data_IF_060961736162
#
_entry.id   IF_060961736162
#
_cell.length_a   1.000
_cell.length_b   1.000
_cell.length_c   1.000
_cell.angle_alpha   90.00
_cell.angle_beta   90.00
_cell.angle_gamma   90.00
#
_symmetry.space_group_name_H-M   'P 1'
#
loop_
_entity.id
_entity.type
_entity.pdbx_description
1 polymer ?
#
# COMPACT_ATOMS: atom_id res chain seq x y z
N UNK A 1 -41.30 57.96 16.94
CA UNK A 1 -40.56 58.07 15.63
C UNK A 1 -39.84 56.57 16.11
N UNK A 2 -39.36 55.68 15.24
CA UNK A 2 -38.76 54.55 15.37
C UNK A 2 -37.61 54.57 15.12
N UNK A 3 -36.40 54.24 15.76
CA UNK A 3 -35.25 54.21 15.53
C UNK A 3 -34.77 52.98 14.24
N UNK A 4 -33.94 53.48 13.51
CA UNK A 4 -33.56 52.16 12.33
C UNK A 4 -32.24 51.50 13.02
N UNK A 5 -32.15 50.28 12.70
CA UNK A 5 -30.59 49.56 13.35
C UNK A 5 -29.69 49.98 11.97
N UNK A 6 -28.64 50.23 12.35
CA UNK A 6 -27.51 50.37 11.38
C UNK A 6 -26.68 49.26 11.31
N UNK A 7 -27.15 48.90 9.95
CA UNK A 7 -26.13 47.55 10.09
C UNK A 7 -24.82 47.61 8.84
N UNK A 8 -23.99 47.58 9.81
CA UNK A 8 -22.41 47.78 9.72
C UNK A 8 -22.23 46.81 8.59
N UNK A 9 -21.66 47.43 7.25
CA UNK A 9 -21.28 46.81 6.17
C UNK A 9 -20.89 46.04 6.23
N UNK A 10 -19.29 46.22 6.88
CA UNK A 10 -17.74 45.38 7.33
C UNK A 10 -18.59 43.88 7.71
N UNK A 11 -19.12 43.84 8.65
CA UNK A 11 -19.37 42.38 9.20
C UNK A 11 -20.19 41.31 8.03
N UNK A 12 -20.90 42.09 7.21
CA UNK A 12 -20.97 41.12 6.12
C UNK A 12 -19.67 40.53 5.30
N UNK A 13 -18.77 41.41 4.69
CA UNK A 13 -17.93 41.00 4.41
C UNK A 13 -16.73 40.09 4.99
N UNK A 14 -16.62 40.10 6.13
CA UNK A 14 -16.17 38.98 7.08
C UNK A 14 -16.76 37.65 7.11
N UNK A 15 -18.34 37.73 7.31
CA UNK A 15 -19.04 36.43 7.26
C UNK A 15 -18.78 35.40 5.64
N UNK A 16 -18.48 36.28 4.73
CA UNK A 16 -18.73 35.70 3.38
C UNK A 16 -17.12 35.31 2.87
N UNK A 17 -15.84 35.87 3.86
CA UNK A 17 -14.72 35.19 3.42
C UNK A 17 -14.26 34.17 4.48
N UNK A 18 -15.13 33.77 5.60
CA UNK A 18 -14.98 32.63 5.96
C UNK A 18 -15.93 31.80 5.64
N UNK A 19 -17.10 31.32 4.98
CA UNK A 19 -17.45 30.79 3.92
C UNK A 19 -16.80 30.25 2.77
N UNK A 20 -15.98 31.23 1.99
CA UNK A 20 -15.30 30.51 0.90
C UNK A 20 -14.04 29.97 1.56
N UNK A 21 -13.44 29.88 2.58
CA UNK A 21 -12.19 29.74 3.12
C UNK A 21 -12.69 28.20 3.41
N UNK A 22 -14.01 27.95 3.94
CA UNK A 22 -14.45 26.70 4.90
C UNK A 22 -14.41 25.91 3.50
N UNK A 23 -14.53 25.96 2.29
CA UNK A 23 -14.53 25.09 0.96
C UNK A 23 -13.35 24.92 0.38
N UNK A 24 -12.28 25.07 0.60
CA UNK A 24 -11.24 25.10 0.41
C UNK A 24 -10.12 23.81 0.98
N UNK A 25 -11.13 23.40 1.96
CA UNK A 25 -10.32 22.27 3.30
C UNK A 25 -11.06 21.01 2.54
N UNK A 26 -11.74 20.52 1.59
CA UNK A 26 -12.27 19.19 1.12
C UNK A 26 -11.01 18.48 0.64
N UNK A 27 -9.82 18.18 1.68
CA UNK A 27 -8.85 17.15 1.07
C UNK A 27 -9.57 16.01 0.58
N UNK A 28 -9.47 15.59 -0.85
CA UNK A 28 -9.33 14.42 -1.52
C UNK A 28 -8.92 13.25 -0.81
N UNK A 29 -9.98 12.19 0.03
CA UNK A 29 -9.15 11.43 0.54
C UNK A 29 -9.00 10.05 -0.57
N UNK A 30 -7.93 10.42 -0.50
CA UNK A 30 -7.59 9.21 -1.78
C UNK A 30 -7.59 7.84 -0.77
N UNK A 31 -8.78 6.78 -1.85
CA UNK A 31 -9.13 5.82 -0.98
C UNK A 31 -8.82 4.93 -1.63
N UNK A 32 -8.04 3.43 -1.01
CA UNK A 32 -7.63 2.59 -1.65
C UNK A 32 -8.89 2.15 -2.51
N UNK A 33 -8.23 0.72 -3.60
CA UNK A 33 -9.53 0.33 -4.14
C UNK A 33 -9.66 -0.60 -3.69
N UNK A 34 -11.12 -1.09 -2.70
CA UNK A 34 -11.82 -2.43 -2.36
C UNK A 34 -10.90 -3.40 -3.61
N UNK A 35 -10.20 -4.66 -2.98
CA UNK A 35 -9.93 -6.25 -3.31
C UNK A 35 -11.01 -6.70 -3.57
N UNK A 36 -11.23 -7.18 -5.38
CA UNK A 36 -12.52 -8.32 -5.56
C UNK A 36 -12.31 -9.35 -5.00
N UNK A 37 -11.02 -10.01 -4.47
CA UNK A 37 -10.45 -11.68 -4.31
C UNK A 37 -9.27 -11.11 -3.27
N UNK A 38 -9.96 -10.97 -2.24
CA UNK A 38 -9.04 -10.74 -1.11
C UNK A 38 -8.56 -12.01 -0.71
N UNK A 39 -7.14 -12.39 -1.00
CA UNK A 39 -6.27 -13.71 -0.28
C UNK A 39 -6.32 -13.54 0.77
N UNK A 40 -6.29 -14.70 1.90
CA UNK A 40 -5.72 -14.85 2.86
C UNK A 40 -4.41 -15.02 2.98
N UNK A 41 -3.56 -14.87 2.49
CA UNK A 41 -2.31 -15.12 2.27
C UNK A 41 -1.49 -14.69 0.41
N UNK A 42 -0.41 -15.36 0.52
CA UNK A 42 0.55 -15.04 -0.75
C UNK A 42 1.21 -16.40 -1.35
N UNK A 43 0.24 -17.14 -2.72
CA UNK A 43 0.85 -18.17 -3.39
C UNK A 43 0.26 -19.56 -2.21
N UNK A 44 -0.57 -19.26 -1.78
CA UNK A 44 -1.34 -20.37 -0.84
C UNK A 44 -0.61 -20.63 -0.11
N UNK A 45 -0.21 -19.60 1.06
CA UNK A 45 0.78 -19.72 2.38
C UNK A 45 -0.11 -18.78 2.92
N UNK A 46 -0.46 -18.83 3.97
CA UNK A 46 -1.49 -18.12 4.72
C UNK A 46 -1.00 -17.16 5.49
N UNK A 47 -1.51 -16.12 5.82
CA UNK A 47 -1.39 -15.34 6.87
C UNK A 47 -1.34 -15.64 8.16
N UNK A 48 0.22 -15.23 8.78
CA UNK A 48 0.04 -15.53 10.47
C UNK A 48 0.50 -17.34 10.20
N UNK A 49 0.52 -17.83 9.19
CA UNK A 49 1.19 -19.18 9.40
C UNK A 49 2.74 -18.89 9.83
N UNK A 50 3.14 -20.28 11.00
CA UNK A 50 4.65 -20.65 10.76
C UNK A 50 5.54 -20.22 9.65
N UNK A 51 6.16 -19.52 9.96
CA UNK A 51 7.16 -19.63 8.50
C UNK A 51 8.45 -19.99 9.35
N UNK A 52 9.50 -21.11 8.40
CA UNK A 52 10.89 -21.60 8.65
C UNK A 52 11.73 -21.74 7.60
N UNK A 53 12.91 -21.91 7.58
CA UNK A 53 13.77 -22.12 6.72
C UNK A 53 13.02 -23.86 6.23
N UNK A 54 13.09 -24.08 4.82
CA UNK A 54 12.92 -25.51 4.21
C UNK A 54 13.76 -25.91 3.26
N UNK A 55 13.17 -26.76 2.62
CA UNK A 55 13.70 -27.55 1.05
C UNK A 55 13.61 -25.66 -0.28
N UNK A 56 12.46 -25.77 -0.03
CA UNK A 56 12.25 -24.58 -0.46
C UNK A 56 12.11 -22.81 0.02
N UNK A 57 12.54 -22.61 1.15
CA UNK A 57 13.21 -20.97 1.64
C UNK A 57 13.89 -21.20 2.47
N UNK A 58 15.55 -20.66 2.06
CA UNK A 58 16.14 -20.22 3.18
C UNK A 58 15.85 -18.56 3.44
N UNK A 59 16.90 -18.83 4.95
CA UNK A 59 16.82 -17.29 6.11
C UNK A 59 17.83 -16.72 5.08
N UNK A 60 17.75 -15.12 4.45
CA UNK A 60 18.50 -14.55 4.13
C UNK A 60 18.91 -13.33 5.18
N UNK A 61 17.76 -12.86 6.45
CA UNK A 61 18.11 -11.92 7.35
C UNK A 61 17.23 -12.38 8.14
N UNK A 62 17.83 -12.06 9.48
CA UNK A 62 17.25 -12.19 11.03
C UNK A 62 17.69 -10.80 11.75
N UNK A 63 16.05 -10.03 12.33
CA UNK A 63 16.34 -8.98 12.84
C UNK A 63 14.99 -9.48 14.09
N UNK A 64 15.94 -10.36 14.69
CA UNK A 64 15.07 -10.44 16.10
C UNK A 64 13.41 -11.27 15.91
N UNK A 65 12.82 -9.92 15.53
CA UNK A 65 11.17 -10.17 15.76
C UNK A 65 10.37 -10.43 14.18
N UNK A 66 11.52 -9.69 13.31
CA UNK A 66 11.42 -10.06 11.67
C UNK A 66 12.59 -10.39 11.42
N UNK A 67 12.01 -11.78 10.30
CA UNK A 67 13.25 -12.59 9.86
C UNK A 67 12.20 -12.37 8.43
N UNK A 68 13.38 -12.58 7.01
CA UNK A 68 13.17 -12.60 5.97
C UNK A 68 13.99 -13.58 5.23
N UNK A 69 13.28 -14.26 4.40
CA UNK A 69 13.37 -15.45 3.46
C UNK A 69 13.13 -15.24 1.99
N UNK A 70 14.18 -16.36 1.10
CA UNK A 70 14.21 -16.01 -0.50
C UNK A 70 13.76 -17.66 -0.73
N UNK A 71 13.83 -17.98 -1.83
CA UNK A 71 13.23 -19.05 -2.74
C UNK A 71 14.85 -19.55 -2.40
N UNK A 72 15.60 -20.70 -2.18
CA UNK A 72 16.67 -21.32 -2.19
C UNK A 72 16.98 -21.54 -4.20
N UNK A 73 15.66 -21.73 -5.10
CA UNK A 73 15.74 -22.33 -6.67
C UNK A 73 15.06 -21.48 -7.32
N UNK A 74 15.41 -21.58 -8.34
CA UNK A 74 14.48 -20.76 -9.61
C UNK A 74 14.91 -19.01 -9.24
N UNK A 75 14.41 -18.74 -10.27
CA UNK A 75 14.20 -16.79 -10.66
C UNK A 75 12.73 -16.76 -10.02
N UNK A 76 12.71 -15.66 -9.27
CA UNK A 76 11.08 -15.75 -8.80
C UNK A 76 9.95 -14.89 -10.00
N UNK A 77 8.66 -14.69 -9.64
CA UNK A 77 7.92 -14.76 -10.64
C UNK A 77 6.49 -14.29 -9.96
N UNK A 78 6.24 -13.31 -10.30
CA UNK A 78 4.87 -13.23 -10.14
C UNK A 78 3.68 -13.61 -10.48
N UNK A 79 2.97 -14.70 -10.50
CA UNK A 79 2.18 -15.04 -11.43
C UNK A 79 2.73 -15.25 -13.11
N UNK A 80 2.85 -14.88 -14.15
CA UNK A 80 3.34 -15.27 -15.27
C UNK A 80 4.28 -14.01 -15.75
N UNK A 81 4.79 -13.18 -14.71
CA UNK A 81 6.38 -12.40 -14.86
C UNK A 81 7.31 -12.55 -13.79
N UNK A 82 8.32 -12.62 -14.92
CA UNK A 82 9.27 -12.96 -13.84
C UNK A 82 9.89 -11.33 -13.18
N UNK A 83 10.45 -11.66 -11.83
CA UNK A 83 10.75 -10.30 -11.19
C UNK A 83 12.53 -10.69 -10.35
N UNK A 84 13.11 -9.37 -10.29
CA UNK A 84 14.01 -9.51 -9.95
C UNK A 84 14.19 -10.14 -8.15
N UNK A 85 13.58 -9.93 -7.67
CA UNK A 85 13.70 -10.53 -6.04
C UNK A 85 12.23 -10.79 -5.62
N UNK A 86 12.03 -11.94 -5.11
CA UNK A 86 10.92 -12.36 -3.80
C UNK A 86 11.06 -12.24 -2.59
N UNK A 87 10.94 -11.37 -1.48
CA UNK A 87 11.40 -11.59 -0.32
C UNK A 87 10.14 -12.44 0.66
N UNK A 88 9.61 -13.49 1.54
CA UNK A 88 8.82 -13.32 2.15
C UNK A 88 9.77 -12.90 3.96
N UNK A 89 8.43 -11.99 4.45
CA UNK A 89 8.89 -11.58 5.76
C UNK A 89 7.72 -11.72 6.94
N UNK A 90 8.50 -12.14 8.40
CA UNK A 90 7.95 -13.09 9.04
C UNK A 90 7.81 -11.76 9.83
N UNK A 91 6.63 -11.49 10.86
CA UNK A 91 6.97 -10.87 12.47
C UNK A 91 6.29 -12.05 13.25
N UNK A 92 7.44 -12.04 14.53
CA UNK A 92 7.80 -13.15 15.19
C UNK A 92 7.46 -14.79 14.74
N UNK A 93 8.05 -14.91 14.22
CA UNK A 93 7.76 -16.33 12.78
C UNK A 93 6.15 -16.39 12.09
N UNK A 94 5.96 -15.89 12.16
CA UNK A 94 4.26 -15.56 11.36
C UNK A 94 4.59 -14.74 10.10
N UNK A 95 4.10 -15.65 9.34
CA UNK A 95 4.13 -14.85 7.78
C UNK A 95 3.42 -13.89 7.40
N UNK A 96 3.93 -12.91 7.16
CA UNK A 96 3.78 -10.98 7.03
C UNK A 96 3.49 -10.55 5.98
N UNK A 97 4.37 -11.07 5.21
CA UNK A 97 4.31 -9.77 4.34
C UNK A 97 5.31 -10.43 3.09
N UNK A 98 5.36 -10.18 1.88
CA UNK A 98 6.03 -10.64 0.65
C UNK A 98 6.33 -8.87 0.01
N UNK A 99 7.47 -8.97 0.00
CA UNK A 99 8.22 -7.70 -1.01
C UNK A 99 8.59 -8.48 -2.25
N UNK A 100 7.75 -7.73 -3.49
CA UNK A 100 8.47 -8.24 -4.78
C UNK A 100 9.53 -7.17 -5.70
N UNK A 101 10.30 -7.39 -5.89
CA UNK A 101 11.28 -6.16 -6.38
C UNK A 101 11.35 -6.14 -8.29
N UNK A 102 11.43 -5.54 -9.14
CA UNK A 102 11.11 -5.36 -10.24
C UNK A 102 12.08 -4.35 -11.11
N UNK A 103 12.43 -4.79 -12.72
CA UNK A 103 12.81 -3.21 -13.23
C UNK A 103 12.28 -3.43 -14.94
N UNK A 104 12.10 -2.22 -15.37
CA UNK A 104 11.81 -2.19 -16.76
C UNK A 104 9.99 -2.09 -16.75
N UNK A 105 10.14 -0.71 -17.73
CA UNK A 105 8.55 -0.44 -17.83
C UNK A 105 7.81 -1.44 -18.15
N UNK A 106 7.95 -2.44 -19.20
CA UNK A 106 7.39 -3.39 -19.84
C UNK A 106 7.06 -4.45 -18.57
N UNK A 107 7.81 -4.98 -17.66
CA UNK A 107 7.36 -5.35 -16.80
C UNK A 107 6.36 -5.15 -15.81
N UNK A 108 6.79 -3.62 -15.25
CA UNK A 108 5.76 -2.72 -14.55
C UNK A 108 4.33 -3.07 -15.40
N UNK A 109 4.13 -2.69 -16.90
CA UNK A 109 2.93 -2.98 -17.30
C UNK A 109 2.42 -4.42 -16.98
N UNK A 110 2.72 -5.11 -17.56
CA UNK A 110 2.44 -6.50 -17.47
C UNK A 110 2.24 -7.03 -15.78
N UNK A 111 2.98 -6.46 -14.82
CA UNK A 111 2.53 -6.72 -13.47
C UNK A 111 1.31 -6.04 -12.93
N UNK A 112 1.28 -4.48 -13.55
CA UNK A 112 0.27 -3.83 -13.31
C UNK A 112 -1.17 -4.43 -13.74
N UNK A 113 -1.21 -5.35 -15.23
CA UNK A 113 -2.20 -5.73 -15.94
C UNK A 113 -2.52 -7.06 -15.06
N UNK A 114 -1.42 -7.70 -14.53
CA UNK A 114 -1.97 -9.13 -13.54
C UNK A 114 -2.52 -8.89 -12.40
N UNK A 115 -1.87 -7.67 -11.55
CA UNK A 115 -2.82 -7.48 -10.33
C UNK A 115 -3.80 -6.92 -10.78
N UNK A 116 -4.68 -5.98 -12.13
CA UNK A 116 -5.82 -5.45 -12.17
C UNK A 116 -6.41 -6.84 -12.24
N UNK A 117 -6.22 -7.73 -13.00
CA UNK A 117 -6.78 -9.22 -13.40
C UNK A 117 -7.26 -9.85 -11.91
N UNK A 118 -6.44 -9.85 -11.04
CA UNK A 118 -6.95 -10.64 -10.01
C UNK A 118 -7.67 -9.72 -8.64
N UNK A 119 -7.48 -8.77 -8.59
CA UNK A 119 -7.82 -7.26 -7.23
C UNK A 119 -8.51 -6.41 -7.91
N UNK A 120 -8.77 -6.50 -9.26
CA UNK A 120 -9.86 -5.33 -9.55
C UNK A 120 -9.15 -3.84 -10.74
N UNK A 121 -9.65 -3.33 -11.23
CA UNK A 121 -9.45 -2.21 -12.56
C UNK A 121 -9.14 -0.92 -11.41
N UNK A 122 -8.28 0.00 -11.28
CA UNK A 122 -8.04 1.07 -11.13
C UNK A 122 -8.61 2.43 -11.63
N UNK A 123 -9.17 1.62 -13.06
CA UNK A 123 -9.61 3.03 -13.98
C UNK A 123 -10.67 3.83 -13.07
N UNK A 124 -10.39 4.77 -12.71
CA UNK A 124 -11.54 5.75 -12.44
C UNK A 124 -11.55 5.63 -10.60
N UNK A 125 -10.27 5.13 -10.07
CA UNK A 125 -10.79 5.37 -8.64
C UNK A 125 -9.03 5.87 -8.05
N UNK A 126 -9.31 6.56 -6.85
CA UNK A 126 -8.32 7.12 -5.86
C UNK A 126 -7.27 6.25 -5.46
N UNK A 127 -7.18 5.11 -5.91
CA UNK A 127 -6.08 3.83 -5.83
C UNK A 127 -5.07 4.34 -6.56
N UNK A 128 -5.27 5.09 -7.45
CA UNK A 128 -4.12 5.18 -8.33
C UNK A 128 -3.33 6.68 -8.26
N UNK A 129 -2.38 7.14 -7.71
CA UNK A 129 -1.78 8.32 -7.39
C UNK A 129 -0.21 8.12 -8.36
N UNK A 130 -0.75 9.30 -9.11
CA UNK A 130 0.95 9.70 -10.20
C UNK A 130 1.35 11.05 -9.35
N UNK A 131 2.60 11.04 -8.73
CA UNK A 131 2.86 12.23 -8.65
C UNK A 131 4.40 12.41 -8.59
N UNK A 132 4.58 13.13 -9.72
CA UNK A 132 5.85 13.49 -9.99
C UNK A 132 6.35 12.24 -10.69
N UNK A 133 7.70 12.10 -10.73
CA UNK A 133 8.22 10.56 -10.96
C UNK A 133 7.79 9.30 -10.41
N UNK A 134 6.89 9.29 -9.19
CA UNK A 134 6.34 7.81 -8.92
C UNK A 134 4.98 7.45 -9.45
N UNK A 135 4.34 6.52 -9.42
CA UNK A 135 3.47 6.19 -9.64
C UNK A 135 3.13 5.31 -8.08
N UNK A 136 2.04 5.46 -7.90
CA UNK A 136 1.51 4.56 -6.62
C UNK A 136 -0.18 3.60 -6.91
N UNK A 137 -0.20 2.37 -6.57
CA UNK A 137 -1.22 1.46 -6.96
C UNK A 137 -1.67 0.77 -5.77
N UNK A 138 -3.06 0.88 -5.33
CA UNK A 138 -3.05 0.31 -4.00
C UNK A 138 -4.71 -0.56 -3.86
N UNK A 139 -4.60 -1.78 -3.38
CA UNK A 139 -5.70 -2.72 -3.32
C UNK A 139 -5.82 -2.93 -1.74
N UNK A 140 -7.20 -2.72 -1.25
CA UNK A 140 -7.35 -3.00 0.15
C UNK A 140 -8.12 -3.85 -0.04
N UNK A 141 -7.67 -5.24 1.16
CA UNK A 141 -9.05 -5.93 1.17
C UNK A 141 -9.19 -6.25 2.55
N UNK A 142 -10.01 -7.56 2.94
CA UNK A 142 -10.47 -7.34 4.46
C UNK A 142 -8.91 -7.76 5.35
N UNK A 143 -8.36 -9.11 4.60
CA UNK A 143 -6.91 -9.39 5.19
C UNK A 143 -5.83 -8.76 4.44
N UNK A 144 -5.96 -8.52 3.58
CA UNK A 144 -4.70 -8.43 2.70
C UNK A 144 -4.84 -7.00 2.09
N UNK A 145 -3.63 -6.08 2.02
CA UNK A 145 -3.31 -4.94 1.43
C UNK A 145 -2.19 -5.46 0.63
N UNK A 146 -2.37 -4.56 -0.96
CA UNK A 146 -1.65 -4.46 -1.87
C UNK A 146 -1.16 -3.61 -2.57
N UNK A 147 0.22 -2.89 -2.31
CA UNK A 147 0.57 -1.76 -2.65
C UNK A 147 1.78 -1.84 -3.71
N UNK A 148 1.69 -0.87 -4.76
CA UNK A 148 2.79 -1.01 -5.83
C UNK A 148 3.11 0.27 -5.94
N UNK A 149 4.18 0.30 -5.95
CA UNK A 149 4.91 1.59 -6.27
C UNK A 149 6.24 1.89 -7.70
N UNK A 150 5.91 1.98 -8.56
CA UNK A 150 6.97 2.56 -9.41
C UNK A 150 7.25 3.87 -9.87
N UNK A 151 8.95 3.75 -9.78
CA UNK A 151 9.50 5.14 -10.13
C UNK A 151 9.94 5.30 -11.36
N UNK A 152 9.36 6.05 -12.06
CA UNK A 152 9.79 6.26 -13.95
C UNK A 152 11.65 6.64 -14.20
N UNK A 153 11.77 7.43 -13.12
CA UNK A 153 13.51 7.69 -12.83
C UNK A 153 14.23 6.69 -12.79
N UNK A 154 14.08 5.81 -12.55
CA UNK A 154 15.15 4.74 -12.14
C UNK A 154 14.19 2.92 -12.91
N UNK A 155 13.15 3.32 -13.55
CA UNK A 155 12.57 2.23 -14.14
C UNK A 155 12.44 0.89 -13.13
N UNK A 156 12.43 1.53 -11.90
CA UNK A 156 12.51 0.07 -10.41
C UNK A 156 10.81 0.67 -9.99
N UNK A 157 10.48 -0.74 -9.77
CA UNK A 157 9.10 -1.22 -8.99
C UNK A 157 9.33 -1.85 -7.91
N UNK A 158 8.42 -1.63 -6.94
CA UNK A 158 8.29 -2.84 -5.83
C UNK A 158 6.95 -2.76 -5.78
N UNK A 159 6.33 -3.88 -4.88
CA UNK A 159 5.13 -4.29 -4.59
C UNK A 159 5.25 -5.06 -3.31
N UNK A 160 3.96 -4.31 -2.53
CA UNK A 160 3.94 -4.81 -1.04
C UNK A 160 2.68 -6.16 -0.96
N UNK A 161 2.87 -6.89 -0.77
CA UNK A 161 1.87 -8.03 -0.20
C UNK A 161 1.91 -7.98 1.36
N UNK A 162 0.76 -7.50 2.25
CA UNK A 162 0.67 -7.22 3.60
C UNK A 162 -0.45 -7.97 4.25
N UNK A 163 -0.44 -8.70 5.26
CA UNK A 163 -1.26 -8.80 6.19
C UNK A 163 -1.80 -7.47 7.21
N UNK A 164 -3.37 -7.70 7.23
CA UNK A 164 -3.43 -6.42 7.91
C UNK A 164 -3.58 -6.33 9.05
N UNK A 165 -3.77 -7.38 9.82
CA UNK A 165 -4.25 -7.88 11.07
C UNK A 165 -2.26 -7.43 11.49
N UNK A 166 -0.98 -8.16 11.20
CA UNK A 166 -0.10 -8.26 10.81
C UNK A 166 0.85 -7.24 10.93
N UNK A 167 0.27 -6.25 10.19
CA UNK A 167 1.15 -4.82 9.97
C UNK A 167 0.68 -4.16 11.28
N UNK A 168 -0.51 -3.97 11.58
CA UNK A 168 -0.82 -3.22 12.55
C UNK A 168 0.13 -3.69 13.71
N UNK A 169 0.53 -5.23 13.86
CA UNK A 169 1.12 -5.63 15.12
C UNK A 169 2.69 -4.73 14.89
N UNK A 170 3.15 -4.84 13.54
CA UNK A 170 4.39 -4.07 13.64
C UNK A 170 4.61 -2.98 13.94
N UNK A 171 3.75 -2.04 13.66
CA UNK A 171 3.64 -0.63 13.36
C UNK A 171 3.59 -0.47 14.76
N UNK A 172 2.72 -0.96 15.96
CA UNK A 172 1.97 -0.55 16.89
C UNK A 172 3.78 -1.17 18.04
N UNK A 173 4.03 -2.27 17.80
CA UNK A 173 5.39 -2.59 18.28
C UNK A 173 6.76 -1.67 18.42
N UNK A 174 6.58 -1.06 16.75
CA UNK A 174 7.59 -0.11 16.73
C UNK A 174 7.47 1.23 17.24
N UNK A 175 6.36 1.66 18.03
CA UNK A 175 5.82 2.31 18.40
C UNK A 175 5.98 2.69 19.74
N UNK A 176 5.61 1.53 20.36
CA UNK A 176 6.65 1.26 22.21
C UNK A 176 8.08 1.63 22.02
N UNK A 177 9.20 1.47 21.31
CA UNK A 177 10.34 1.41 21.78
C UNK A 177 10.80 2.82 21.34
N UNK A 178 9.84 3.61 20.99
CA UNK A 178 10.94 5.01 21.45
C UNK A 178 10.34 5.86 22.66
N UNK A 179 10.63 5.34 23.58
CA UNK A 179 10.39 5.69 25.13
C UNK A 179 11.99 5.46 26.01
#
# INVERSE_FOLDING_TARGET
MPCRPHTDPLIRRTSLICLLFSVLLQGTLAFAVPMQNDPNGFEGIPWGATFSETDTFMKVEDAGRSQTYELKTGAPSLGPVKVDSMRFVTSEGKFARVTVRYQGKATHDRILAYLQSLYGSLDRTPGQIAGGSVKFCSWTGFQTDVTLRYETETDRGIIFFESQELRRKITEGNSATVF
#
